data_IF_395667657031
#
_entry.id   IF_395667657031
#
_cell.length_a   1.000
_cell.length_b   1.000
_cell.length_c   1.000
_cell.angle_alpha   90.00
_cell.angle_beta   90.00
_cell.angle_gamma   90.00
#
_symmetry.space_group_name_H-M   'P 1'
#
loop_
_entity.id
_entity.type
_entity.pdbx_description
1 polymer ?
#
# COMPACT_ATOMS: atom_id res chain seq x y z
N UNK A 1 12.59 -1.22 -4.49
CA UNK A 1 11.56 -1.72 -3.77
C UNK A 1 11.10 -0.91 -2.66
N UNK A 2 9.82 -0.82 -3.16
CA UNK A 2 8.66 0.49 -1.83
C UNK A 2 8.13 -0.55 -0.59
N UNK A 3 8.05 0.33 0.25
CA UNK A 3 7.57 0.20 1.75
C UNK A 3 6.49 0.80 2.09
N UNK A 4 5.86 0.21 2.41
CA UNK A 4 4.25 0.77 2.94
C UNK A 4 3.96 0.85 4.74
N UNK A 5 4.23 1.30 5.60
CA UNK A 5 3.65 0.69 6.76
C UNK A 5 1.93 1.24 7.37
N UNK A 6 1.79 0.07 7.32
CA UNK A 6 0.18 0.00 7.36
C UNK A 6 -0.23 -0.67 8.45
N UNK A 7 -1.03 0.61 9.50
CA UNK A 7 -1.77 -0.52 10.96
C UNK A 7 -3.26 -0.77 10.30
N UNK A 8 -3.61 -2.20 10.45
CA UNK A 8 -4.69 -2.82 10.10
C UNK A 8 -4.91 -4.20 11.13
N UNK A 9 -6.30 -5.03 10.81
CA UNK A 9 -6.32 -5.57 11.34
C UNK A 9 -5.71 -6.92 10.28
N UNK A 10 -5.47 -8.19 10.51
CA UNK A 10 -4.61 -9.24 9.33
C UNK A 10 -5.30 -9.12 8.61
N UNK A 11 -6.86 -9.29 8.70
CA UNK A 11 -7.76 -9.76 7.74
C UNK A 11 -7.55 -9.38 6.54
N UNK A 12 -7.60 -7.95 6.77
CA UNK A 12 -7.78 -6.45 6.00
C UNK A 12 -6.51 -6.20 5.15
N UNK A 13 -5.46 -6.33 6.33
CA UNK A 13 -3.90 -6.56 5.25
C UNK A 13 -3.41 -7.49 4.62
N UNK A 14 -3.96 -8.20 4.55
CA UNK A 14 -4.01 -9.66 3.87
C UNK A 14 -4.79 -9.72 2.49
N UNK A 15 -6.12 -9.01 2.95
CA UNK A 15 -6.79 -8.99 1.64
C UNK A 15 -5.97 -7.73 0.83
N UNK A 16 -5.21 -6.62 1.05
CA UNK A 16 -4.88 -5.92 0.56
C UNK A 16 -3.52 -6.25 -0.21
N UNK A 17 -2.89 -6.88 0.24
CA UNK A 17 -1.88 -7.66 -0.47
C UNK A 17 -2.14 -8.35 -1.29
N UNK A 18 -3.05 -9.10 -1.07
CA UNK A 18 -3.41 -10.17 -2.34
C UNK A 18 -4.07 -9.35 -3.86
N UNK A 19 -4.53 -8.28 -3.47
CA UNK A 19 -5.12 -7.39 -4.61
C UNK A 19 -3.83 -6.57 -4.97
N UNK A 20 -2.98 -6.01 -4.03
CA UNK A 20 -1.64 -5.25 -4.76
C UNK A 20 -0.76 -6.92 -5.41
N UNK A 21 -0.61 -7.90 -5.41
CA UNK A 21 0.06 -8.98 -6.09
C UNK A 21 -0.66 -9.24 -7.36
N UNK A 22 -1.60 -8.92 -7.89
CA UNK A 22 -2.12 -8.95 -9.39
C UNK A 22 -2.45 -7.59 -9.88
N UNK A 23 -2.01 -6.45 -9.47
CA UNK A 23 -1.32 -5.00 -10.40
C UNK A 23 -0.52 -5.50 -11.15
N UNK A 24 -0.94 -4.90 -12.25
CA UNK A 24 -0.31 -4.93 -13.72
C UNK A 24 1.34 -4.17 -13.36
N UNK A 25 2.39 -4.53 -13.32
CA UNK A 25 3.74 -4.22 -12.96
C UNK A 25 4.16 -4.65 -11.32
N UNK A 26 3.58 -5.33 -11.04
CA UNK A 26 4.18 -5.69 -9.61
C UNK A 26 4.79 -6.58 -9.91
N UNK A 27 6.04 -7.45 -9.41
CA UNK A 27 6.92 -8.43 -9.33
C UNK A 27 6.85 -9.36 -8.13
N UNK A 28 6.63 -8.82 -7.28
CA UNK A 28 6.32 -9.13 -5.86
C UNK A 28 6.09 -8.77 -4.87
N UNK A 29 5.28 -8.98 -4.14
CA UNK A 29 4.47 -8.77 -2.56
C UNK A 29 5.00 -9.66 -1.46
N UNK A 30 5.67 -9.23 -0.42
CA UNK A 30 5.82 -9.85 0.66
C UNK A 30 5.38 -8.34 2.26
N UNK A 31 4.61 -9.44 2.79
CA UNK A 31 4.20 -9.18 4.05
C UNK A 31 5.35 -9.34 5.34
N UNK A 32 5.79 -7.92 6.34
CA UNK A 32 6.47 -8.28 7.45
C UNK A 32 5.33 -7.71 8.44
N UNK A 33 5.55 -8.76 9.35
CA UNK A 33 4.89 -8.35 10.68
C UNK A 33 5.36 -7.48 11.98
N UNK A 34 5.19 -6.31 12.00
CA UNK A 34 5.47 -5.48 13.54
C UNK A 34 5.21 -5.63 14.68
N UNK A 35 5.25 -4.99 15.33
CA UNK A 35 5.24 -5.01 16.92
C UNK A 35 3.29 -4.92 16.87
N UNK A 36 2.65 -6.12 17.60
CA UNK A 36 1.50 -5.71 17.86
C UNK A 36 0.75 -4.20 18.38
N UNK A 37 0.07 -3.61 18.23
CA UNK A 37 -0.28 -2.61 18.84
C UNK A 37 -0.97 -2.48 20.57
N UNK A 38 -0.75 -2.18 21.22
CA UNK A 38 -1.25 -2.35 23.24
C UNK A 38 -3.27 -1.86 22.57
N UNK A 39 -3.67 -2.80 23.55
CA UNK A 39 -5.02 -3.23 23.43
C UNK A 39 -6.02 -2.74 22.28
N UNK A 40 -5.78 -3.12 20.89
CA UNK A 40 -6.41 -3.19 19.81
C UNK A 40 -6.06 -4.52 19.29
N UNK A 41 -6.94 -4.85 18.29
CA UNK A 41 -6.63 -6.10 17.69
C UNK A 41 -5.56 -5.82 16.10
N UNK A 42 -5.34 -4.33 16.47
CA UNK A 42 -4.58 -3.36 15.12
C UNK A 42 -3.38 -4.04 15.17
N UNK A 43 -2.82 -4.11 14.33
CA UNK A 43 -1.03 -4.23 13.90
C UNK A 43 -0.45 -3.78 12.81
N UNK A 44 1.09 -3.34 13.12
CA UNK A 44 1.47 -2.98 12.29
C UNK A 44 2.03 -3.96 11.69
N UNK A 45 1.97 -3.55 9.96
CA UNK A 45 2.62 -4.35 9.13
C UNK A 45 3.52 -3.38 7.95
N UNK A 46 4.22 -4.40 7.36
CA UNK A 46 5.50 -3.34 6.60
C UNK A 46 5.14 -4.24 5.10
N UNK A 47 4.50 -3.48 4.14
CA UNK A 47 3.97 -4.56 3.21
C UNK A 47 5.55 -3.86 1.48
N UNK A 48 6.21 -4.92 1.51
CA UNK A 48 7.04 -4.65 0.30
C UNK A 48 6.97 -5.11 -1.06
N UNK A 49 7.24 -4.24 -1.58
CA UNK A 49 6.52 -3.90 -3.31
C UNK A 49 7.52 -4.12 -3.75
N UNK A 50 8.11 -4.93 -4.69
CA UNK A 50 8.43 -5.04 -5.80
C UNK A 50 8.03 -4.69 -7.00
N UNK A 51 8.61 -3.80 -8.11
CA UNK A 51 8.01 -3.16 -9.08
C UNK A 51 9.03 -3.88 -9.98
N UNK A 52 8.15 -4.34 -11.48
CA UNK A 52 8.79 -4.74 -12.57
C UNK A 52 9.83 -3.43 -12.99
N UNK A 53 10.63 -3.76 -13.55
CA UNK A 53 11.20 -2.66 -14.56
C UNK A 53 11.42 -2.03 -15.80
N UNK A 54 10.61 -3.06 -16.16
CA UNK A 54 10.03 -3.06 -17.98
C UNK A 54 8.56 -2.05 -17.74
N UNK A 55 8.26 -1.98 -16.50
CA UNK A 55 6.86 -1.77 -16.10
C UNK A 55 6.71 0.09 -16.03
N UNK A 56 5.90 0.81 -16.08
CA UNK A 56 5.65 2.56 -16.17
C UNK A 56 5.59 2.24 -14.66
N UNK A 57 6.35 2.62 -13.51
CA UNK A 57 6.27 2.18 -12.14
C UNK A 57 4.96 2.90 -11.81
N UNK A 58 5.43 4.26 -12.14
CA UNK A 58 4.35 5.63 -11.94
C UNK A 58 2.59 4.90 -11.82
N UNK A 59 2.04 4.24 -12.82
CA UNK A 59 0.93 3.78 -12.92
C UNK A 59 0.87 2.45 -11.83
N UNK A 60 1.78 1.65 -11.98
CA UNK A 60 1.47 0.31 -10.74
C UNK A 60 1.26 1.41 -9.60
N UNK A 61 2.07 2.11 -8.92
CA UNK A 61 1.55 2.84 -8.02
C UNK A 61 0.62 3.66 -7.75
N UNK A 62 0.36 4.39 -8.91
CA UNK A 62 -1.10 4.92 -8.53
C UNK A 62 -2.22 3.69 -8.09
N UNK A 63 -2.01 2.30 -9.24
CA UNK A 63 -3.13 1.73 -8.46
C UNK A 63 -3.09 1.30 -7.42
N UNK A 64 -1.87 0.85 -6.34
CA UNK A 64 -1.53 0.58 -5.47
C UNK A 64 -2.50 1.72 -4.45
N UNK A 65 -2.12 2.57 -4.60
CA UNK A 65 -2.73 4.06 -3.98
C UNK A 65 -4.20 4.00 -3.90
N UNK A 66 -4.90 3.61 -5.29
CA UNK A 66 -6.33 3.55 -5.16
C UNK A 66 -6.90 2.37 -4.22
N UNK A 67 -6.34 1.39 -3.51
CA UNK A 67 -6.42 0.34 -3.19
C UNK A 67 -5.92 0.51 -1.93
N UNK A 68 -5.09 1.25 -1.14
CA UNK A 68 -4.72 2.08 0.01
C UNK A 68 -5.95 2.55 0.35
N UNK A 69 -6.39 3.36 -0.33
CA UNK A 69 -7.65 4.43 -0.19
C UNK A 69 -9.41 3.74 0.07
N UNK A 70 -9.34 2.47 -1.23
CA UNK A 70 -10.27 1.86 -0.65
C UNK A 70 -10.18 0.64 0.68
N UNK A 71 -8.78 0.78 1.06
CA UNK A 71 -8.88 -0.44 2.51
C UNK A 71 -9.01 0.69 3.53
N UNK A 72 -9.62 2.03 3.32
CA UNK A 72 -9.67 2.42 4.67
C UNK A 72 -8.74 2.51 6.14
N UNK A 73 -7.52 2.31 5.86
CA UNK A 73 -6.47 1.72 6.80
C UNK A 73 -6.25 3.23 7.91
N UNK A 74 -6.50 2.58 8.97
CA UNK A 74 -6.10 3.74 10.14
C UNK A 74 -5.06 4.68 10.07
N UNK A 75 -4.10 3.94 9.29
CA UNK A 75 -3.22 4.63 9.13
C UNK A 75 -1.28 4.00 8.00
N UNK A 76 -1.47 4.87 7.44
CA UNK A 76 -0.48 4.48 6.18
C UNK A 76 0.75 5.29 5.78
N UNK A 77 1.73 4.92 5.86
CA UNK A 77 3.07 5.45 6.11
C UNK A 77 4.10 4.49 5.16
N UNK A 78 4.70 6.06 3.77
CA UNK A 78 5.69 5.65 3.28
C UNK A 78 6.80 6.53 3.05
N UNK A 79 8.03 6.16 2.75
CA UNK A 79 8.74 6.90 2.81
C UNK A 79 10.09 7.21 1.58
N UNK A 80 8.88 7.23 0.23
CA UNK A 80 9.67 7.87 -0.88
C UNK A 80 9.10 7.98 -1.52
N UNK A 81 9.44 9.65 -1.83
CA UNK A 81 8.81 10.80 -2.77
C UNK A 81 8.10 10.04 -4.20
N UNK A 82 8.49 9.48 -4.76
CA UNK A 82 7.42 8.83 -6.12
C UNK A 82 6.28 8.37 -5.46
N UNK A 83 6.44 7.23 -4.46
CA UNK A 83 4.95 7.02 -4.14
C UNK A 83 4.27 7.94 -3.58
N UNK A 84 4.69 9.05 -2.37
CA UNK A 84 3.84 10.09 -1.95
C UNK A 84 3.28 10.95 -3.21
N UNK A 85 4.14 11.24 -4.24
CA UNK A 85 3.34 12.11 -5.67
C UNK A 85 2.04 11.21 -5.97
N UNK A 86 2.37 9.58 -5.83
CA UNK A 86 1.11 9.22 -6.36
C UNK A 86 0.31 8.69 -5.55
N UNK A 87 0.33 8.79 -4.34
CA UNK A 87 -0.85 8.90 -3.29
C UNK A 87 -1.27 10.37 -3.65
N UNK A 88 -0.64 11.34 -3.16
CA UNK A 88 -1.76 12.64 -3.43
C UNK A 88 -2.22 12.83 -4.72
N UNK A 89 -2.05 12.11 -6.34
CA UNK A 89 -2.46 12.19 -7.15
C UNK A 89 -4.03 11.56 -6.89
N UNK A 90 -3.77 10.49 -6.59
CA UNK A 90 -4.97 9.64 -5.83
C UNK A 90 -5.78 10.38 -5.43
N UNK A 91 -5.43 11.01 -4.44
CA UNK A 91 -6.67 11.71 -3.28
C UNK A 91 -6.78 13.03 -3.99
N UNK A 92 -6.15 13.55 -5.13
CA UNK A 92 -6.75 14.69 -5.25
C UNK A 92 -7.85 14.16 -6.23
N UNK A 93 -7.59 13.11 -7.15
CA UNK A 93 -8.81 12.76 -8.11
C UNK A 93 -10.14 12.27 -7.14
N UNK A 94 -9.96 11.98 -6.05
CA UNK A 94 -11.13 11.58 -5.26
C UNK A 94 -11.40 13.11 -4.79
N UNK A 95 -10.98 14.00 -4.22
CA UNK A 95 -11.75 15.33 -4.04
C UNK A 95 -12.58 15.77 -5.03
N UNK A 96 -12.26 15.53 -6.49
CA UNK A 96 -12.68 16.06 -7.64
C UNK A 96 -14.00 15.54 -7.70
N UNK A 97 -14.34 14.66 -7.10
CA UNK A 97 -16.13 13.81 -7.62
C UNK A 97 -16.92 14.51 -6.08
#
# INVERSE_FOLDING_TARGET
MYTLKIVSDREALYQFASYVRVVQGVEDVYVEVGEPLYEHPLMKFYVHIKLKETYEQHKALQEIARLVELGRFTYVHYRNDEIEEAFEAVKYESFKK
#
